data_IF_794825252253
#
_entry.id   IF_794825252253
#
_cell.length_a   1.000
_cell.length_b   1.000
_cell.length_c   1.000
_cell.angle_alpha   90.00
_cell.angle_beta   90.00
_cell.angle_gamma   90.00
#
_symmetry.space_group_name_H-M   'P 1'
#
loop_
_entity.id
_entity.type
_entity.pdbx_description
1 polymer ?
#
# COMPACT_ATOMS: atom_id res chain seq x y z
N UNK A 1 -3.12 -6.88 7.47
CA UNK A 1 -3.38 -5.82 6.96
C UNK A 1 -1.66 -4.38 6.93
N UNK A 2 -1.19 -4.83 5.80
CA UNK A 2 -0.50 -3.09 5.21
C UNK A 2 -1.04 -2.01 5.10
N UNK A 3 -1.00 -1.15 5.10
CA UNK A 3 -1.89 0.09 3.93
C UNK A 3 -0.48 0.69 3.04
N UNK A 4 -1.45 0.33 1.57
CA UNK A 4 -0.41 0.81 0.83
C UNK A 4 -1.53 1.97 0.93
N UNK A 5 -0.46 3.36 0.36
CA UNK A 5 -0.84 4.71 0.27
C UNK A 5 0.04 5.13 -0.87
N UNK A 6 -1.11 5.43 -1.81
CA UNK A 6 -0.57 5.96 -3.72
C UNK A 6 -0.46 7.69 -3.73
N UNK A 7 0.52 8.41 -3.51
CA UNK A 7 0.68 9.52 -3.81
C UNK A 7 0.33 10.23 -5.32
N UNK A 8 0.13 9.27 -6.03
CA UNK A 8 0.01 10.04 -7.41
C UNK A 8 0.70 9.35 -8.53
N UNK A 9 1.80 8.17 -8.15
CA UNK A 9 2.93 7.54 -9.05
C UNK A 9 2.74 6.29 -9.85
N UNK A 10 2.57 6.62 -11.03
CA UNK A 10 2.10 5.10 -11.90
C UNK A 10 3.08 3.82 -12.05
N UNK A 11 3.10 3.53 -10.54
CA UNK A 11 3.47 1.86 -10.48
C UNK A 11 3.03 1.07 -9.23
N UNK A 12 1.81 1.46 -8.99
CA UNK A 12 0.86 0.67 -8.17
C UNK A 12 0.68 -0.91 -8.27
N UNK A 13 0.43 -1.12 -9.34
CA UNK A 13 -0.17 -2.59 -9.76
C UNK A 13 1.10 -3.30 -9.57
N UNK A 14 2.47 -2.60 -10.29
CA UNK A 14 3.25 -3.94 -9.92
C UNK A 14 3.52 -4.00 -8.42
N UNK A 15 3.59 -3.21 -7.53
CA UNK A 15 3.73 -2.90 -6.18
C UNK A 15 2.89 -4.25 -5.65
N UNK A 16 1.05 -3.84 -6.07
CA UNK A 16 0.27 -4.90 -5.62
C UNK A 16 0.54 -6.26 -6.12
N UNK A 17 1.21 -6.39 -7.07
CA UNK A 17 1.18 -7.40 -7.87
C UNK A 17 2.69 -8.17 -7.15
N UNK A 18 3.72 -7.75 -6.65
CA UNK A 18 4.53 -7.75 -5.68
C UNK A 18 4.58 -8.50 -4.44
N UNK A 19 3.08 -7.41 -3.70
CA UNK A 19 2.93 -8.26 -2.76
C UNK A 19 2.06 -9.38 -2.07
N UNK A 20 1.23 -9.13 -3.25
CA UNK A 20 0.02 -10.50 -3.47
C UNK A 20 1.12 -11.69 -3.65
N UNK A 21 1.71 -11.52 -4.51
CA UNK A 21 2.88 -12.67 -5.10
C UNK A 21 3.93 -13.32 -3.73
N UNK A 22 4.20 -12.31 -2.73
CA UNK A 22 4.86 -12.55 -1.28
C UNK A 22 3.81 -13.13 -0.33
N UNK A 23 2.73 -13.28 -0.43
CA UNK A 23 1.56 -13.46 0.37
C UNK A 23 1.09 -12.52 1.60
N UNK A 24 1.72 -11.17 1.26
CA UNK A 24 1.37 -10.18 2.21
C UNK A 24 0.06 -9.73 1.63
N UNK A 25 -0.80 -9.62 3.20
CA UNK A 25 -2.10 -9.16 3.17
C UNK A 25 -1.95 -7.33 3.13
N UNK A 26 -2.45 -6.80 2.06
CA UNK A 26 -1.83 -5.46 1.59
C UNK A 26 -2.92 -4.78 1.50
N UNK A 27 -3.63 -2.97 1.49
CA UNK A 27 -4.71 -2.75 1.36
C UNK A 27 -4.53 -1.53 1.22
N UNK A 28 -4.57 -0.84 -0.70
CA UNK A 28 -4.67 0.10 -1.18
C UNK A 28 -5.62 1.40 -0.22
N UNK A 29 -5.58 2.28 0.31
CA UNK A 29 -6.13 3.18 0.98
C UNK A 29 -5.66 4.43 1.64
N UNK A 30 -6.80 5.43 1.57
CA UNK A 30 -6.52 6.88 1.90
C UNK A 30 -7.29 7.16 3.05
N UNK A 31 -8.19 6.62 3.56
CA UNK A 31 -8.97 6.38 5.00
C UNK A 31 -7.64 6.48 6.44
N UNK A 32 -8.08 7.35 6.80
CA UNK A 32 -7.42 7.55 7.76
C UNK A 32 -7.28 6.55 9.19
N UNK A 33 -8.52 6.08 9.93
CA UNK A 33 -8.98 4.69 10.75
C UNK A 33 -8.04 3.53 9.73
N UNK A 34 -8.43 3.01 8.68
CA UNK A 34 -7.65 1.93 7.89
C UNK A 34 -6.25 2.12 8.24
N UNK A 35 -5.31 3.20 8.09
CA UNK A 35 -4.53 3.35 8.30
C UNK A 35 -3.69 3.50 9.51
N UNK A 36 -4.18 3.73 10.47
CA UNK A 36 -4.14 4.20 11.82
C UNK A 36 -4.08 2.63 12.63
N UNK A 37 -5.00 1.78 11.96
CA UNK A 37 -5.44 0.51 12.46
C UNK A 37 -4.21 -0.74 11.37
N UNK A 38 -3.41 0.03 10.45
CA UNK A 38 -2.69 -1.22 9.90
C UNK A 38 -1.36 -1.44 10.69
N UNK A 39 -0.62 -2.63 10.28
CA UNK A 39 0.18 -3.36 11.40
C UNK A 39 1.49 -2.72 10.65
N UNK A 40 1.65 -1.70 9.68
CA UNK A 40 2.74 -1.11 8.50
C UNK A 40 1.96 -0.05 7.66
N UNK A 41 3.01 0.38 6.75
CA UNK A 41 2.29 1.23 5.76
C UNK A 41 3.62 1.45 4.91
N UNK A 42 3.22 1.38 3.64
CA UNK A 42 3.84 1.50 2.61
C UNK A 42 3.48 3.36 1.76
N UNK A 43 4.79 3.81 1.89
CA UNK A 43 4.57 5.10 0.92
C UNK A 43 4.73 4.91 -0.03
N UNK A 44 4.35 5.36 -1.71
CA UNK A 44 4.78 5.58 -2.96
C UNK A 44 5.10 6.83 -2.73
N UNK A 45 5.77 7.18 -3.48
CA UNK A 45 6.64 8.77 -3.81
C UNK A 45 8.12 8.28 -4.78
N UNK A 46 8.21 8.67 -5.86
CA UNK A 46 9.13 8.99 -6.57
C UNK A 46 9.42 9.49 -6.90
N UNK A 47 10.95 10.46 -6.64
CA UNK A 47 11.06 11.60 -6.53
C UNK A 47 11.31 11.95 -8.44
#
# INVERSE_FOLDING_TARGET
>A
MIAVIDYGVGNLFSLLSSLNYVGLDTKLTNDVEEIKNAKGIILLKIF
#
